data_IF_465622279186
#
_entry.id   IF_465622279186
#
_cell.length_a   1.000
_cell.length_b   1.000
_cell.length_c   1.000
_cell.angle_alpha   90.00
_cell.angle_beta   90.00
_cell.angle_gamma   90.00
#
_symmetry.space_group_name_H-M   'P 1'
#
loop_
_entity.id
_entity.type
_entity.pdbx_description
1 polymer ?
#
# COMPACT_ATOMS: atom_id res chain seq x y z
N UNK A 1 22.49 -50.52 -25.65
CA UNK A 1 21.59 -49.42 -25.87
C UNK A 1 20.83 -49.62 -25.27
N UNK A 2 20.39 -49.42 -24.18
CA UNK A 2 19.34 -49.50 -22.41
C UNK A 2 18.22 -49.09 -23.05
N UNK A 3 17.29 -50.05 -23.14
CA UNK A 3 15.47 -49.17 -23.67
C UNK A 3 15.03 -48.85 -22.22
N UNK A 4 14.84 -47.52 -21.98
CA UNK A 4 14.12 -47.13 -21.13
C UNK A 4 12.89 -47.51 -20.91
N UNK A 5 11.70 -47.75 -19.93
CA UNK A 5 10.90 -48.49 -19.30
C UNK A 5 10.04 -47.65 -20.04
N UNK A 6 8.55 -48.35 -20.31
CA UNK A 6 7.76 -47.65 -20.98
C UNK A 6 6.73 -46.73 -19.48
N UNK A 7 6.60 -47.16 -18.05
CA UNK A 7 6.93 -46.75 -17.31
C UNK A 7 6.88 -45.11 -17.01
N UNK A 8 8.44 -45.36 -17.42
CA UNK A 8 9.25 -43.34 -17.39
C UNK A 8 8.94 -42.55 -17.95
N UNK A 9 8.10 -42.75 -19.20
CA UNK A 9 7.58 -42.13 -19.80
C UNK A 9 6.03 -41.48 -19.62
N UNK A 10 5.58 -42.64 -18.89
CA UNK A 10 4.03 -41.94 -18.53
C UNK A 10 4.61 -40.97 -17.47
N UNK A 11 5.22 -41.49 -16.46
CA UNK A 11 5.16 -40.56 -14.83
C UNK A 11 5.64 -38.96 -15.47
N UNK A 12 6.86 -38.74 -16.74
CA UNK A 12 7.15 -37.46 -17.09
C UNK A 12 6.10 -36.95 -17.66
N UNK A 13 5.39 -37.36 -18.15
CA UNK A 13 4.01 -36.77 -19.41
C UNK A 13 2.99 -36.62 -18.06
N UNK A 14 3.15 -37.50 -17.17
CA UNK A 14 1.59 -36.93 -15.91
C UNK A 14 2.61 -35.71 -15.24
N UNK A 15 3.41 -35.70 -15.00
CA UNK A 15 4.15 -34.61 -14.27
C UNK A 15 4.13 -33.02 -15.08
N UNK A 16 4.52 -33.54 -16.62
CA UNK A 16 4.13 -32.64 -17.89
C UNK A 16 2.93 -31.39 -17.70
N UNK A 17 1.66 -33.22 -17.56
CA UNK A 17 0.45 -31.70 -17.65
C UNK A 17 -0.31 -31.72 -16.21
N UNK A 18 0.74 -32.04 -15.00
CA UNK A 18 0.48 -31.41 -14.08
C UNK A 18 0.46 -30.21 -13.96
N UNK A 19 1.79 -29.97 -14.42
CA UNK A 19 2.69 -28.41 -14.75
C UNK A 19 1.65 -27.28 -15.32
N UNK A 20 0.80 -28.00 -16.28
CA UNK A 20 0.54 -27.09 -17.17
C UNK A 20 -1.21 -26.64 -16.38
N UNK A 21 -1.78 -27.48 -15.85
CA UNK A 21 -2.75 -27.26 -15.14
C UNK A 21 -2.85 -25.97 -14.13
N UNK A 22 -1.46 -25.90 -13.37
CA UNK A 22 -1.24 -24.70 -12.15
C UNK A 22 -1.35 -23.44 -12.88
N UNK A 23 -1.31 -23.18 -14.31
CA UNK A 23 -1.40 -21.74 -14.97
C UNK A 23 -2.96 -21.27 -14.63
N UNK A 24 -4.15 -21.13 -13.95
CA UNK A 24 -5.04 -20.62 -13.49
C UNK A 24 -5.58 -20.55 -11.92
N UNK A 25 -5.35 -19.51 -11.49
CA UNK A 25 -5.91 -19.17 -9.99
C UNK A 25 -5.16 -17.34 -9.74
N UNK A 26 -5.92 -17.29 -9.90
CA UNK A 26 -5.63 -15.85 -8.39
C UNK A 26 -5.24 -14.31 -8.81
N UNK A 27 -5.13 -13.53 -9.97
CA UNK A 27 -4.84 -12.58 -10.35
C UNK A 27 -6.38 -11.74 -10.97
N UNK A 28 -6.41 -10.13 -10.32
CA UNK A 28 -7.76 -9.14 -10.53
C UNK A 28 -7.01 -9.16 -12.42
N UNK A 29 -8.62 -8.69 -13.10
CA UNK A 29 -8.10 -8.17 -14.38
C UNK A 29 -7.38 -6.96 -14.65
N UNK A 30 -6.61 -7.23 -15.50
CA UNK A 30 -5.54 -5.88 -16.42
C UNK A 30 -6.65 -5.47 -16.77
N UNK A 31 -6.31 -3.86 -16.90
CA UNK A 31 -7.22 -3.01 -17.46
C UNK A 31 -8.50 -2.18 -16.72
N UNK A 32 -8.59 -2.58 -15.84
CA UNK A 32 -9.89 -2.02 -15.08
C UNK A 32 -10.19 -0.35 -14.75
N UNK A 33 -8.97 0.32 -15.13
CA UNK A 33 -8.86 1.71 -14.99
C UNK A 33 -9.71 2.09 -16.59
N UNK A 34 -9.59 1.34 -17.88
CA UNK A 34 -10.59 1.85 -18.55
C UNK A 34 -11.82 2.93 -17.98
N UNK A 35 -11.89 3.62 -18.37
CA UNK A 35 -13.23 4.41 -18.26
C UNK A 35 -14.63 3.53 -18.89
N UNK A 36 -15.55 3.46 -17.82
CA UNK A 36 -16.70 2.98 -18.87
C UNK A 36 -17.89 3.98 -18.49
N UNK A 37 -19.12 3.51 -19.41
CA UNK A 37 -20.14 4.65 -19.09
C UNK A 37 -20.99 4.31 -18.06
N UNK A 38 -21.02 5.46 -17.23
CA UNK A 38 -21.72 5.55 -15.94
C UNK A 38 -23.51 4.93 -16.69
N UNK A 39 -23.87 3.71 -16.18
CA UNK A 39 -24.95 3.09 -16.51
C UNK A 39 -25.81 2.76 -15.30
N UNK A 40 -25.26 2.93 -14.12
CA UNK A 40 -25.84 2.62 -12.89
C UNK A 40 -25.54 4.13 -12.05
N UNK A 41 -26.55 5.26 -12.37
CA UNK A 41 -26.65 6.79 -11.50
C UNK A 41 -26.62 6.70 -10.08
N UNK A 42 -27.02 6.21 -9.85
CA UNK A 42 -28.20 6.09 -8.23
C UNK A 42 -26.50 5.14 -7.22
N UNK A 43 -25.75 4.81 -7.62
CA UNK A 43 -24.47 4.14 -7.41
C UNK A 43 -23.38 5.41 -6.50
N UNK A 44 -23.05 5.41 -5.59
CA UNK A 44 -21.67 6.26 -4.66
C UNK A 44 -20.82 6.47 -5.31
N UNK A 45 -19.85 7.38 -5.54
CA UNK A 45 -18.92 7.58 -6.28
C UNK A 45 -18.14 8.50 -5.51
N UNK A 46 -16.84 7.65 -5.61
CA UNK A 46 -15.30 8.14 -4.43
C UNK A 46 -14.73 9.12 -5.83
N UNK A 47 -14.89 10.13 -5.80
CA UNK A 47 -13.68 10.98 -6.78
C UNK A 47 -12.58 11.50 -5.87
N UNK A 48 -11.30 11.50 -6.63
CA UNK A 48 -9.76 11.48 -5.94
C UNK A 48 -8.77 11.66 -6.58
N UNK A 49 -8.03 12.81 -5.72
CA UNK A 49 -6.81 12.92 -6.34
C UNK A 49 -5.24 12.31 -5.87
N UNK A 50 -4.75 11.73 -7.40
CA UNK A 50 -3.53 10.43 -6.94
C UNK A 50 -2.65 11.46 -7.10
N UNK A 51 -1.70 11.42 -6.47
CA UNK A 51 -0.24 12.00 -6.45
C UNK A 51 1.10 10.68 -6.57
N UNK A 52 1.57 10.59 -7.33
CA UNK A 52 2.59 9.21 -7.67
C UNK A 52 3.49 9.90 -8.36
N UNK A 53 4.62 8.90 -7.98
CA UNK A 53 6.29 8.87 -8.34
C UNK A 53 6.43 7.97 -9.41
N UNK A 54 5.16 7.38 -10.13
CA UNK A 54 5.14 6.04 -10.63
C UNK A 54 5.77 6.59 -12.23
N UNK A 55 5.86 5.61 -12.92
CA UNK A 55 6.32 5.84 -14.22
C UNK A 55 5.14 5.49 -15.43
N UNK A 56 4.75 6.15 -16.64
CA UNK A 56 3.47 5.78 -17.08
C UNK A 56 3.72 4.35 -17.50
N UNK A 57 2.58 3.87 -17.73
CA UNK A 57 2.72 2.96 -18.31
C UNK A 57 2.64 2.71 -19.81
N UNK A 58 2.71 1.76 -20.37
CA UNK A 58 3.14 1.83 -22.19
C UNK A 58 2.01 0.71 -22.52
N UNK A 59 1.17 -0.24 -21.56
CA UNK A 59 0.29 -1.04 -21.99
C UNK A 59 -1.10 -0.27 -21.73
N UNK A 60 -1.38 -0.65 -22.75
CA UNK A 60 -3.37 -0.12 -22.44
C UNK A 60 -4.21 -0.36 -21.39
N UNK A 61 -5.12 0.66 -21.50
CA UNK A 61 -6.07 0.46 -19.81
C UNK A 61 -4.86 0.58 -18.30
N UNK A 62 -3.51 1.08 -18.70
CA UNK A 62 -3.24 1.08 -17.17
C UNK A 62 -2.06 1.94 -17.65
N UNK A 63 -2.35 3.34 -16.15
CA UNK A 63 -2.39 4.58 -16.62
C UNK A 63 -0.71 4.62 -16.11
N UNK A 64 0.11 4.08 -14.48
CA UNK A 64 1.06 3.64 -14.25
C UNK A 64 1.36 2.65 -14.09
N UNK A 65 2.90 2.16 -14.28
CA UNK A 65 3.65 1.04 -14.42
C UNK A 65 3.94 1.08 -12.52
N UNK A 66 4.93 -0.11 -12.67
CA UNK A 66 5.98 -0.59 -10.87
C UNK A 66 7.16 0.47 -11.31
N UNK A 67 7.58 1.04 -12.09
CA UNK A 67 8.74 1.84 -12.79
C UNK A 67 8.58 2.97 -11.43
N UNK A 68 10.25 3.91 -11.47
CA UNK A 68 10.16 4.91 -11.08
C UNK A 68 10.09 6.21 -12.00
N UNK A 69 9.01 7.41 -11.81
CA UNK A 69 9.71 8.21 -12.63
C UNK A 69 10.21 9.35 -11.67
N UNK A 70 11.08 10.61 -12.67
CA UNK A 70 11.86 11.19 -12.36
C UNK A 70 11.12 12.39 -11.87
N UNK A 71 10.29 12.65 -11.70
CA UNK A 71 8.96 13.51 -11.87
C UNK A 71 7.38 13.41 -10.80
N UNK A 72 6.78 13.90 -10.35
CA UNK A 72 5.66 13.39 -10.10
C UNK A 72 4.61 13.78 -10.42
N UNK A 73 3.68 12.89 -11.38
CA UNK A 73 2.51 13.29 -11.90
C UNK A 73 1.37 13.09 -11.10
N UNK A 74 -0.02 13.75 -11.68
CA UNK A 74 -1.19 13.53 -10.99
C UNK A 74 -2.17 12.91 -11.46
N UNK A 75 -3.53 12.61 -11.23
CA UNK A 75 -4.30 11.86 -11.72
C UNK A 75 -5.70 12.17 -10.99
N UNK A 76 -6.85 12.41 -12.05
CA UNK A 76 -8.08 12.57 -11.16
C UNK A 76 -8.96 11.27 -11.33
N UNK A 77 -9.75 10.45 -10.37
CA UNK A 77 -9.61 9.34 -11.06
C UNK A 77 -11.45 9.41 -9.93
N UNK A 78 -12.32 8.85 -10.59
CA UNK A 78 -13.69 8.40 -10.22
C UNK A 78 -14.07 7.01 -10.33
N UNK A 79 -14.46 6.28 -9.24
CA UNK A 79 -14.61 5.31 -9.18
C UNK A 79 -16.25 4.89 -8.54
N UNK A 80 -17.13 4.13 -9.21
CA UNK A 80 -18.58 4.08 -9.08
C UNK A 80 -18.10 2.81 -7.36
N UNK A 81 -19.01 2.55 -6.68
CA UNK A 81 -19.21 1.87 -5.90
C UNK A 81 -20.52 0.84 -6.02
N UNK A 82 -21.08 -0.45 -6.02
CA UNK A 82 -21.97 -0.98 -6.35
C UNK A 82 -22.66 -1.06 -5.07
N UNK A 83 -24.15 -0.76 -5.28
CA UNK A 83 -24.75 -0.91 -3.74
C UNK A 83 -25.20 -1.78 -2.90
N UNK A 84 -25.00 -2.93 -3.63
CA UNK A 84 -24.72 -4.35 -3.42
C UNK A 84 -23.42 -5.38 -3.07
N UNK A 85 -22.83 -4.97 -1.87
CA UNK A 85 -21.56 -6.06 -1.66
C UNK A 85 -21.20 -5.99 -0.26
N UNK A 86 -20.23 -6.76 0.22
CA UNK A 86 -19.87 -6.82 1.45
C UNK A 86 -19.25 -5.79 1.75
N UNK A 87 -19.30 -5.20 2.82
CA UNK A 87 -18.13 -3.86 3.34
C UNK A 87 -17.01 -4.30 4.14
N UNK A 88 -16.08 -3.51 3.37
CA UNK A 88 -14.25 -4.26 3.43
C UNK A 88 -13.69 -4.69 2.15
N UNK A 89 -15.15 -5.18 1.83
CA UNK A 89 -13.97 -6.15 0.13
C UNK A 89 -14.10 -5.15 -1.02
N UNK A 90 -13.27 -5.11 -1.64
CA UNK A 90 -13.11 -4.76 -3.15
C UNK A 90 -14.13 -5.71 -4.23
N UNK A 91 -15.35 -4.99 -4.74
CA UNK A 91 -15.92 -5.88 -5.32
C UNK A 91 -15.21 -5.84 -7.23
N UNK A 92 -14.46 -6.83 -7.30
CA UNK A 92 -13.68 -6.54 -8.53
C UNK A 92 -14.60 -7.19 -9.88
N UNK A 93 -13.96 -6.68 -11.00
CA UNK A 93 -15.04 -6.99 -12.04
C UNK A 93 -14.22 -8.46 -12.30
N UNK A 94 -15.26 -9.33 -12.42
CA UNK A 94 -14.64 -10.76 -13.47
C UNK A 94 -14.60 -10.55 -14.67
N UNK A 95 -15.26 -9.61 -15.26
CA UNK A 95 -14.96 -9.46 -16.65
C UNK A 95 -14.86 -8.20 -17.16
N UNK A 96 -13.70 -7.83 -18.13
CA UNK A 96 -13.97 -6.39 -18.76
C UNK A 96 -15.17 -6.18 -19.71
N UNK A 97 -15.46 -4.91 -20.28
CA UNK A 97 -15.68 -3.61 -19.36
C UNK A 97 -16.44 -4.24 -18.17
N UNK A 98 -16.14 -3.68 -16.92
CA UNK A 98 -17.14 -3.35 -15.63
C UNK A 98 -18.01 -2.86 -16.06
N UNK A 99 -19.10 -3.40 -14.73
CA UNK A 99 -20.02 -3.32 -14.80
C UNK A 99 -20.73 -2.01 -13.13
N UNK A 100 -20.91 -0.74 -12.95
CA UNK A 100 -21.25 -0.42 -11.89
C UNK A 100 -22.20 -0.77 -11.18
N UNK A 101 -22.86 -1.55 -11.50
CA UNK A 101 -24.20 -1.90 -10.85
C UNK A 101 -23.37 -3.20 -9.77
N UNK A 102 -22.70 -3.54 -10.25
CA UNK A 102 -22.39 -5.07 -9.44
C UNK A 102 -20.75 -4.97 -8.86
N UNK A 103 -20.00 -4.10 -10.12
CA UNK A 103 -18.34 -4.46 -9.44
C UNK A 103 -17.67 -2.86 -9.29
N UNK A 104 -16.66 -2.61 -8.79
CA UNK A 104 -16.39 -1.39 -8.28
C UNK A 104 -15.60 -0.80 -10.18
N UNK A 105 -16.47 0.47 -10.79
CA UNK A 105 -16.14 0.51 -12.01
C UNK A 105 -15.29 1.93 -12.62
N UNK A 106 -14.41 2.22 -13.01
CA UNK A 106 -13.47 3.24 -13.14
C UNK A 106 -14.52 4.00 -14.07
N UNK A 107 -15.12 5.27 -13.64
CA UNK A 107 -15.57 6.30 -14.95
C UNK A 107 -15.10 7.51 -15.28
N UNK A 108 -13.97 8.07 -14.49
CA UNK A 108 -13.16 8.74 -15.19
C UNK A 108 -11.57 8.20 -14.48
N UNK A 109 -10.54 8.49 -15.41
CA UNK A 109 -9.52 8.66 -15.33
C UNK A 109 -8.69 9.70 -16.30
N UNK A 110 -8.36 10.38 -15.42
CA UNK A 110 -7.78 11.40 -16.14
C UNK A 110 -5.94 11.99 -16.18
N UNK A 111 -5.38 11.81 -16.42
CA UNK A 111 -4.21 12.75 -15.79
C UNK A 111 -4.15 14.43 -16.05
N UNK A 112 -3.74 14.86 -14.71
CA UNK A 112 -3.75 16.67 -14.34
C UNK A 112 -2.24 16.56 -14.44
N UNK A 113 -1.91 18.13 -14.71
CA UNK A 113 -0.83 19.13 -14.63
C UNK A 113 -1.20 19.51 -13.14
N UNK A 114 0.25 19.84 -12.64
CA UNK A 114 0.15 20.09 -11.11
C UNK A 114 -0.86 21.74 -10.79
N UNK A 115 -0.89 22.13 -11.41
CA UNK A 115 -1.32 23.15 -11.50
C UNK A 115 -3.23 23.22 -11.56
N UNK A 116 -3.46 21.92 -12.41
CA UNK A 116 -5.34 21.30 -12.64
C UNK A 116 -5.16 20.82 -11.07
N UNK A 117 -3.83 19.56 -10.74
CA UNK A 117 -3.99 19.58 -9.15
C UNK A 117 -4.62 19.58 -7.91
N UNK A 118 -3.83 21.07 -8.58
CA UNK A 118 -3.84 22.20 -7.17
C UNK A 118 -5.35 22.89 -7.34
N UNK A 119 -5.76 22.55 -8.46
CA UNK A 119 -7.46 22.89 -8.83
C UNK A 119 -8.50 22.42 -8.16
N UNK A 120 -8.39 21.37 -8.74
CA UNK A 120 -9.02 20.07 -8.00
C UNK A 120 -8.91 20.16 -6.48
N UNK A 121 -7.66 19.89 -5.73
CA UNK A 121 -8.24 19.67 -4.55
C UNK A 121 -8.26 21.10 -4.17
N UNK A 122 -8.47 22.11 -4.08
CA UNK A 122 -9.06 23.48 -3.69
C UNK A 122 -10.15 23.62 -3.75
N UNK A 123 -11.05 22.40 -4.70
CA UNK A 123 -12.43 22.66 -5.00
C UNK A 123 -12.73 21.54 -4.12
N UNK A 124 -12.40 20.35 -4.17
CA UNK A 124 -12.72 19.08 -3.63
C UNK A 124 -12.62 19.28 -1.71
N UNK A 125 -11.70 20.49 -1.55
CA UNK A 125 -11.73 20.80 0.35
C UNK A 125 -12.93 21.44 0.30
N UNK A 126 -13.09 22.18 -0.49
CA UNK A 126 -14.59 23.11 -0.13
C UNK A 126 -16.10 22.66 -0.16
N UNK A 127 -15.99 21.25 -0.48
CA UNK A 127 -17.17 20.36 -0.57
C UNK A 127 -17.08 19.82 0.93
N UNK A 128 -16.04 19.12 1.30
CA UNK A 128 -15.77 19.16 2.50
C UNK A 128 -15.96 20.27 4.05
N UNK A 129 -17.13 19.60 4.75
CA UNK A 129 -17.68 20.28 5.97
C UNK A 129 -16.77 21.05 6.80
N UNK A 130 -15.81 20.40 6.91
CA UNK A 130 -14.44 20.22 8.04
C UNK A 130 -12.65 21.17 6.93
N UNK A 131 -13.30 21.10 5.31
CA UNK A 131 -12.24 21.26 4.86
C UNK A 131 -10.81 20.61 5.03
N UNK A 132 -11.01 19.39 5.45
CA UNK A 132 -10.17 18.29 5.66
C UNK A 132 -9.30 17.66 4.10
N UNK A 133 -8.43 17.01 4.23
CA UNK A 133 -7.77 15.99 3.64
C UNK A 133 -7.50 14.90 3.85
N UNK A 134 -8.05 13.74 3.84
CA UNK A 134 -7.72 12.38 3.99
C UNK A 134 -6.28 12.13 2.63
N UNK A 135 -4.88 11.99 3.79
CA UNK A 135 -3.96 10.91 2.48
C UNK A 135 -3.69 9.44 2.96
N UNK A 136 -4.20 9.00 1.74
CA UNK A 136 -4.26 7.71 1.63
C UNK A 136 -2.36 6.94 1.28
N UNK A 137 -1.91 6.16 2.12
CA UNK A 137 -0.42 5.61 1.12
C UNK A 137 -0.43 4.30 1.11
N UNK A 138 -0.51 3.79 -0.09
CA UNK A 138 -0.54 2.37 -0.18
C UNK A 138 0.58 1.64 0.33
N UNK A 139 1.05 -0.03 0.93
CA UNK A 139 1.66 -0.58 1.20
C UNK A 139 2.49 -1.80 0.28
N UNK A 140 3.29 -2.54 0.24
CA UNK A 140 3.79 -3.46 -0.55
C UNK A 140 2.89 -4.49 -1.26
N UNK A 141 3.33 -4.78 -2.49
CA UNK A 141 2.84 -5.47 -3.43
C UNK A 141 1.72 -4.98 -3.96
N UNK A 142 1.40 -3.94 -4.27
CA UNK A 142 0.38 -3.08 -4.98
C UNK A 142 0.87 -2.42 -6.49
N UNK A 143 -0.36 -2.74 -7.42
CA UNK A 143 -0.48 -2.44 -8.54
C UNK A 143 -0.98 -0.83 -8.29
N UNK A 144 -1.27 -0.46 -9.42
CA UNK A 144 -1.59 1.52 -9.89
C UNK A 144 -3.21 1.14 -8.82
N UNK A 145 -3.83 -0.12 -9.69
CA UNK A 145 -5.13 -0.10 -9.99
C UNK A 145 -5.93 -0.89 -8.46
N UNK A 146 -4.75 -1.36 -7.60
CA UNK A 146 -5.09 -1.97 -6.45
C UNK A 146 -4.99 -1.03 -5.40
N UNK A 147 -4.21 0.17 -5.27
CA UNK A 147 -4.18 1.14 -4.52
C UNK A 147 -5.39 1.97 -4.74
N UNK A 148 -6.35 2.58 -6.09
CA UNK A 148 -7.49 3.36 -6.57
C UNK A 148 -8.33 2.28 -5.77
N UNK A 149 -8.61 1.13 -5.93
CA UNK A 149 -9.46 0.72 -5.49
C UNK A 149 -10.08 0.10 -4.22
N UNK A 150 -8.64 0.26 -3.79
CA UNK A 150 -8.95 0.02 -2.30
C UNK A 150 -9.03 1.37 -1.51
N UNK A 151 -8.76 2.64 -1.50
CA UNK A 151 -8.55 3.54 -1.10
C UNK A 151 -9.86 4.17 -1.72
N UNK A 152 -10.39 3.94 -2.68
CA UNK A 152 -11.83 3.87 -3.07
C UNK A 152 -13.21 3.38 -2.20
N UNK A 153 -13.00 1.83 -1.37
CA UNK A 153 -13.54 0.82 -0.39
C UNK A 153 -13.61 2.25 0.43
N UNK A 154 -12.06 1.91 1.24
CA UNK A 154 -11.62 3.06 2.35
C UNK A 154 -12.52 4.03 2.82
N UNK A 155 -12.06 5.51 1.57
CA UNK A 155 -13.27 6.13 1.76
C UNK A 155 -14.62 6.37 1.46
N UNK A 156 -15.13 5.34 0.91
CA UNK A 156 -16.51 4.82 0.92
C UNK A 156 -17.25 4.50 2.35
N UNK A 157 -16.51 3.28 2.81
CA UNK A 157 -16.80 2.53 3.54
C UNK A 157 -16.92 3.35 4.93
N UNK A 158 -15.84 4.20 4.99
CA UNK A 158 -15.50 5.38 5.86
C UNK A 158 -16.43 6.03 6.54
N UNK A 159 -17.14 6.22 5.31
CA UNK A 159 -17.86 7.41 5.66
C UNK A 159 -17.90 8.99 5.61
N UNK A 160 -16.41 9.15 5.33
CA UNK A 160 -15.04 10.40 5.87
C UNK A 160 -15.47 11.59 4.45
N UNK A 161 -15.75 12.66 5.08
CA UNK A 161 -16.06 13.42 4.34
C UNK A 161 -14.78 14.52 4.07
N UNK A 162 -13.75 14.26 4.11
CA UNK A 162 -12.30 14.86 3.59
C UNK A 162 -12.00 14.71 2.40
N UNK A 163 -11.54 15.45 1.50
CA UNK A 163 -10.93 15.54 0.39
C UNK A 163 -9.98 14.62 0.22
N UNK A 164 -10.24 13.08 -1.07
CA UNK A 164 -9.12 12.00 -0.40
C UNK A 164 -8.52 12.27 -1.81
N UNK A 165 -6.97 11.97 -1.55
CA UNK A 165 -5.99 12.21 -1.97
C UNK A 165 -5.40 10.60 -1.39
N UNK A 166 -4.89 10.01 -2.65
CA UNK A 166 -4.12 8.97 -2.89
C UNK A 166 -2.64 8.79 -3.47
N UNK A 167 -1.71 8.74 -2.63
CA UNK A 167 -0.34 8.80 -2.77
C UNK A 167 0.02 7.62 -3.39
N UNK A 168 0.45 7.64 -4.36
CA UNK A 168 0.95 5.89 -4.84
C UNK A 168 2.83 5.99 -4.99
N UNK A 169 3.48 4.93 -4.65
CA UNK A 169 4.80 4.83 -4.95
C UNK A 169 5.09 3.74 -6.06
N UNK A 170 6.24 3.56 -6.57
CA UNK A 170 6.58 2.30 -7.74
C UNK A 170 6.71 1.48 -6.89
N UNK A 171 5.74 0.59 -6.51
CA UNK A 171 5.88 -0.42 -6.30
C UNK A 171 5.38 -1.75 -7.54
N UNK A 172 6.25 -2.73 -7.86
CA UNK A 172 6.02 -3.73 -8.64
C UNK A 172 5.34 -4.66 -8.36
N UNK A 173 4.24 -4.77 -7.26
CA UNK A 173 3.20 -5.49 -7.26
C UNK A 173 3.70 -7.24 -7.37
N UNK A 174 4.39 -7.18 -6.72
CA UNK A 174 5.53 -8.33 -6.59
C UNK A 174 5.98 -8.83 -5.47
N UNK A 175 5.88 -9.94 -5.02
CA UNK A 175 6.74 -10.55 -3.06
C UNK A 175 8.21 -10.55 -3.68
N UNK A 176 8.38 -11.12 -5.04
CA UNK A 176 9.84 -11.12 -5.46
C UNK A 176 10.62 -9.53 -5.43
N UNK A 177 9.81 -8.81 -5.64
CA UNK A 177 10.50 -7.20 -5.83
C UNK A 177 10.51 -6.31 -4.37
N UNK A 178 10.68 -7.06 -3.27
CA UNK A 178 10.51 -6.37 -2.10
C UNK A 178 11.81 -5.61 -1.49
N UNK A 179 12.71 -5.65 -2.18
CA UNK A 179 14.24 -5.01 -2.42
C UNK A 179 13.56 -3.96 -3.26
N UNK A 180 13.63 -3.87 -4.51
CA UNK A 180 13.43 -2.59 -5.15
C UNK A 180 12.05 -1.91 -4.27
N UNK A 181 11.30 -2.47 -3.98
CA UNK A 181 9.72 -1.80 -3.71
C UNK A 181 10.62 -0.57 -2.48
N UNK A 182 11.08 -1.06 -1.60
CA UNK A 182 12.05 -0.71 -0.42
C UNK A 182 12.92 0.23 -1.12
N UNK A 183 13.65 0.50 -1.77
CA UNK A 183 14.31 1.58 -2.34
C UNK A 183 13.36 2.81 -3.38
N UNK A 184 11.99 2.02 -3.83
CA UNK A 184 11.18 2.93 -4.29
C UNK A 184 10.44 3.94 -3.31
N UNK A 185 10.21 2.98 -2.14
CA UNK A 185 9.87 3.97 -0.85
C UNK A 185 11.06 5.19 -0.02
N UNK A 186 11.84 5.30 -0.47
CA UNK A 186 12.91 5.78 0.12
C UNK A 186 13.39 7.05 -1.25
N UNK A 187 12.90 6.93 -2.34
CA UNK A 187 12.69 7.31 -3.91
C UNK A 187 11.69 8.35 -3.87
N UNK A 188 10.35 7.88 -3.31
CA UNK A 188 9.80 8.70 -3.44
C UNK A 188 8.98 9.57 -2.02
N UNK A 189 10.20 9.46 -1.12
CA UNK A 189 10.17 10.30 0.15
C UNK A 189 9.92 11.94 -0.01
N UNK A 190 10.93 12.45 -0.81
CA UNK A 190 10.87 13.77 -0.79
C UNK A 190 9.92 14.29 -1.87
N UNK A 191 9.47 13.65 -2.85
CA UNK A 191 7.90 14.08 -3.59
C UNK A 191 6.80 13.73 -2.06
N UNK A 192 6.71 12.73 -1.64
CA UNK A 192 5.60 13.28 -0.71
C UNK A 192 6.05 14.24 0.73
N UNK A 193 7.38 13.88 1.09
CA UNK A 193 7.81 15.33 1.59
C UNK A 193 6.71 17.25 0.67
N UNK A 194 7.28 16.88 -0.35
CA UNK A 194 6.95 18.33 -1.11
C UNK A 194 5.31 18.61 -1.06
N UNK A 195 4.96 16.97 -1.26
CA UNK A 195 2.91 17.00 -0.84
C UNK A 195 3.06 17.73 0.65
N UNK A 196 3.52 16.83 1.10
CA UNK A 196 3.32 17.38 2.92
C UNK A 196 3.40 19.47 2.98
N UNK A 197 4.04 19.81 2.46
CA UNK A 197 4.22 20.83 2.81
C UNK A 197 3.35 21.96 1.88
N UNK A 198 3.12 21.30 0.55
CA UNK A 198 1.63 21.92 -0.19
C UNK A 198 0.90 21.88 0.81
N UNK A 199 0.39 20.60 1.24
CA UNK A 199 -1.04 20.91 2.10
C UNK A 199 -0.56 21.50 3.21
N UNK A 200 0.75 21.64 4.28
CA UNK A 200 0.49 22.46 5.29
C UNK A 200 0.16 23.77 4.63
N UNK A 201 0.48 24.67 3.67
CA UNK A 201 0.75 25.99 3.13
C UNK A 201 -0.76 26.45 2.55
N UNK A 202 -1.33 25.64 2.40
CA UNK A 202 -2.19 25.69 1.34
C UNK A 202 -3.47 26.46 2.80
N UNK A 203 -3.86 27.53 2.63
CA UNK A 203 -5.31 28.30 3.65
C UNK A 203 -6.08 27.73 3.34
N UNK A 204 -6.98 26.94 2.50
CA UNK A 204 -8.02 26.65 2.27
C UNK A 204 -8.18 25.17 3.26
N UNK A 205 -7.18 24.62 2.90
CA UNK A 205 -6.97 22.90 4.07
C UNK A 205 -6.75 23.37 5.62
N UNK A 206 -7.65 22.83 6.63
CA UNK A 206 -8.02 23.44 7.91
C UNK A 206 -7.17 22.27 8.30
N UNK A 207 -7.26 20.79 8.00
CA UNK A 207 -7.17 19.36 8.69
C UNK A 207 -6.56 18.08 7.53
N UNK A 208 -5.40 17.72 7.97
CA UNK A 208 -4.82 16.67 7.37
C UNK A 208 -4.63 15.57 8.12
N UNK A 209 -5.11 14.35 7.85
CA UNK A 209 -5.42 12.72 8.29
C UNK A 209 -4.84 12.12 7.03
N UNK A 210 -3.64 11.16 7.40
CA UNK A 210 -2.63 10.34 6.71
C UNK A 210 -3.07 8.85 6.96
N UNK A 211 -3.32 8.30 6.30
CA UNK A 211 -3.38 6.83 6.26
C UNK A 211 -2.62 5.87 6.05
N UNK A 212 -1.51 5.63 6.00
CA UNK A 212 -0.71 4.78 5.69
C UNK A 212 -0.98 2.70 6.40
N UNK A 213 -0.32 2.48 4.94
CA UNK A 213 -1.10 0.77 5.45
C UNK A 213 0.80 0.09 4.65
N UNK A 214 0.83 -0.87 5.86
CA UNK A 214 2.20 -2.21 5.57
C UNK A 214 3.26 -1.27 5.13
N UNK A 215 4.60 -1.20 4.04
CA UNK A 215 5.61 -0.30 4.09
C UNK A 215 5.59 0.80 3.47
N UNK A 216 4.00 1.58 3.19
CA UNK A 216 3.85 3.08 3.06
C UNK A 216 3.93 3.83 4.35
N UNK A 217 3.79 3.20 5.28
CA UNK A 217 4.11 3.43 6.66
C UNK A 217 5.28 3.95 7.00
N UNK A 218 6.69 3.63 6.98
CA UNK A 218 7.83 3.70 6.53
C UNK A 218 7.82 5.02 5.93
N UNK A 219 7.40 5.34 4.56
CA UNK A 219 7.32 6.57 3.83
C UNK A 219 6.97 7.83 4.57
N UNK A 220 5.75 7.03 5.22
CA UNK A 220 4.94 8.46 5.72
C UNK A 220 5.22 9.03 6.85
N UNK A 221 6.47 8.25 7.90
CA UNK A 221 6.76 8.77 8.76
C UNK A 221 8.16 9.41 8.63
N UNK A 222 8.64 9.09 7.82
CA UNK A 222 10.09 9.63 6.79
C UNK A 222 9.72 11.12 6.23
N UNK A 223 8.41 11.03 5.58
CA UNK A 223 8.33 12.58 4.84
C UNK A 223 7.92 13.30 5.76
N UNK A 224 7.39 12.82 6.76
CA UNK A 224 6.48 13.78 8.17
C UNK A 224 8.12 14.39 8.93
N UNK A 225 8.92 12.85 9.15
CA UNK A 225 10.19 13.42 10.24
C UNK A 225 11.20 14.64 9.37
N UNK A 226 11.54 14.29 8.28
CA UNK A 226 11.86 15.46 6.84
C UNK A 226 11.49 16.81 6.88
N UNK A 227 9.90 16.27 7.06
CA UNK A 227 9.45 18.12 7.02
C UNK A 227 9.26 18.64 8.54
N UNK A 228 9.24 17.60 9.66
CA UNK A 228 9.61 18.65 10.73
C UNK A 228 11.33 19.13 10.75
N UNK A 229 11.81 18.20 10.42
CA UNK A 229 13.35 18.86 10.51
C UNK A 229 13.60 20.22 9.59
N UNK A 230 13.00 20.67 8.71
CA UNK A 230 12.91 21.36 7.83
C UNK A 230 12.37 22.48 8.24
N UNK A 231 11.05 22.58 9.00
CA UNK A 231 10.15 23.30 9.54
C UNK A 231 10.04 23.46 10.90
N UNK A 232 11.60 23.20 11.47
CA UNK A 232 11.06 23.41 13.14
C UNK A 232 10.07 22.53 13.87
N UNK A 233 9.44 21.74 13.52
CA UNK A 233 8.27 21.04 13.70
C UNK A 233 7.23 20.78 12.98
N UNK A 234 6.40 20.03 12.92
CA UNK A 234 5.20 19.72 12.56
C UNK A 234 4.41 20.43 12.13
N UNK A 235 3.33 21.27 11.24
CA UNK A 235 2.33 21.66 11.07
C UNK A 235 1.41 21.63 11.76
N UNK A 236 0.59 22.03 12.84
CA UNK A 236 -0.70 22.07 13.44
C UNK A 236 -1.83 21.63 12.76
N UNK A 237 -1.46 21.65 11.27
CA UNK A 237 -2.89 21.18 10.59
C UNK A 237 -2.56 19.30 10.01
N UNK A 238 -1.57 18.83 10.74
CA UNK A 238 -1.39 17.33 10.67
C UNK A 238 -1.48 16.81 12.17
N UNK A 239 -3.22 16.46 11.88
CA UNK A 239 -3.64 16.14 13.32
C UNK A 239 -3.79 14.52 13.39
N UNK A 240 -4.22 14.32 12.54
CA UNK A 240 -4.08 12.82 12.85
C UNK A 240 -3.21 11.53 11.69
N UNK A 241 -2.51 10.55 12.43
CA UNK A 241 -1.81 9.42 11.68
C UNK A 241 -2.25 8.56 12.01
N UNK A 242 -2.40 7.78 10.89
CA UNK A 242 -2.96 6.23 11.47
C UNK A 242 -2.05 5.47 10.69
N UNK A 243 -1.41 4.37 11.33
CA UNK A 243 -0.59 3.66 10.99
C UNK A 243 -1.11 2.06 10.99
N UNK A 244 -1.85 1.89 9.80
CA UNK A 244 -2.41 0.04 9.36
C UNK A 244 -1.45 -0.58 9.74
N UNK A 245 -1.36 -2.20 10.23
CA UNK A 245 -0.15 -2.59 10.14
C UNK A 245 0.91 -2.56 9.78
N UNK A 246 1.63 -1.25 10.23
CA UNK A 246 3.24 -1.35 10.02
C UNK A 246 4.11 -1.82 9.81
N UNK A 247 4.93 -1.98 8.39
CA UNK A 247 5.81 -3.20 8.57
C UNK A 247 7.02 -1.61 8.77
N UNK A 248 7.00 -1.28 9.61
CA UNK A 248 8.43 -0.56 10.45
C UNK A 248 8.84 -1.54 11.52
N UNK A 249 10.49 -1.71 11.13
CA UNK A 249 11.64 -1.81 12.10
C UNK A 249 10.98 -1.77 13.10
N UNK A 250 11.01 -2.55 14.56
CA UNK A 250 10.46 -2.43 16.41
C UNK A 250 11.90 -2.83 16.89
N UNK A 251 13.17 -2.56 16.21
CA UNK A 251 14.41 -1.19 16.85
C UNK A 251 13.56 -0.62 17.38
N UNK A 252 13.12 -0.33 18.51
CA UNK A 252 12.52 0.52 19.37
C UNK A 252 13.02 1.58 19.25
N UNK A 253 14.05 1.83 19.20
CA UNK A 253 14.97 3.33 18.63
C UNK A 253 14.42 3.76 17.60
N UNK A 254 14.24 3.05 16.47
CA UNK A 254 13.80 4.01 14.67
C UNK A 254 12.23 4.85 15.01
N UNK A 255 11.46 3.77 15.34
CA UNK A 255 10.11 4.39 15.46
C UNK A 255 10.49 5.73 16.38
N UNK A 256 10.95 5.58 17.55
CA UNK A 256 10.29 6.31 19.10
C UNK A 256 11.76 8.16 18.06
N UNK A 257 13.09 7.20 17.87
CA UNK A 257 13.86 8.42 16.84
C UNK A 257 13.05 9.35 16.27
N UNK A 258 12.14 8.61 15.30
CA UNK A 258 11.43 9.33 14.32
C UNK A 258 10.24 10.31 14.73
N UNK A 259 9.66 9.91 15.77
CA UNK A 259 8.61 10.51 16.62
C UNK A 259 10.13 11.66 17.64
N UNK A 260 10.62 11.57 18.22
CA UNK A 260 11.68 12.56 18.83
C UNK A 260 12.05 13.77 17.44
N UNK A 261 12.48 13.05 17.05
CA UNK A 261 13.10 14.35 16.01
C UNK A 261 11.77 15.09 15.09
N UNK A 262 10.59 14.62 15.28
CA UNK A 262 9.45 15.33 14.87
C UNK A 262 8.96 16.37 16.18
N UNK A 263 9.92 16.50 16.94
CA UNK A 263 9.52 17.54 18.27
C UNK A 263 8.60 17.58 19.23
N UNK A 264 8.18 18.27 19.99
CA UNK A 264 7.49 18.16 21.11
C UNK A 264 5.85 18.49 20.58
N UNK A 265 5.92 18.96 18.78
CA UNK A 265 4.53 18.92 18.40
C UNK A 265 4.44 17.81 17.57
N UNK A 266 3.80 17.15 17.94
CA UNK A 266 3.31 15.86 16.85
C UNK A 266 1.88 15.51 17.14
N UNK A 267 1.42 14.75 15.54
CA UNK A 267 0.13 14.68 15.39
C UNK A 267 -0.11 13.40 16.56
N UNK A 268 -1.82 13.05 16.56
CA UNK A 268 -2.24 11.70 17.38
C UNK A 268 -1.92 10.66 16.19
N UNK A 269 -0.94 9.82 16.73
CA UNK A 269 -0.87 8.81 16.03
C UNK A 269 -1.45 7.68 16.50
N UNK A 270 -2.38 6.63 15.70
CA UNK A 270 -3.06 5.73 15.69
C UNK A 270 -2.20 4.23 15.55
N UNK A 271 -1.79 3.62 15.93
CA UNK A 271 -1.81 2.30 15.41
C UNK A 271 -2.88 0.97 15.25
N UNK A 272 -2.73 0.44 13.97
CA UNK A 272 -3.65 -0.79 14.31
C UNK A 272 -2.61 -2.06 13.79
N UNK A 273 -2.87 -2.72 15.35
CA UNK A 273 -1.73 -3.80 14.95
C UNK A 273 -2.55 -5.26 15.24
N UNK A 274 -1.73 -6.20 14.46
CA UNK A 274 -2.38 -7.54 14.66
C UNK A 274 -1.16 -8.62 14.90
N UNK A 275 -1.00 -9.56 15.78
CA UNK A 275 0.32 -10.27 16.28
C UNK A 275 -0.07 -11.22 15.41
N UNK A 276 -1.28 -12.07 15.17
CA UNK A 276 -1.18 -12.95 14.38
C UNK A 276 -1.14 -12.25 12.64
N UNK A 277 -0.39 -11.23 12.09
CA UNK A 277 -0.22 -11.01 11.00
C UNK A 277 0.96 -11.80 10.24
N UNK A 278 0.73 -12.48 9.27
CA UNK A 278 1.41 -13.40 8.50
C UNK A 278 2.62 -12.70 7.38
N UNK A 279 2.01 -10.96 7.06
CA UNK A 279 3.10 -11.11 6.17
C UNK A 279 3.52 -10.02 6.85
N UNK A 280 3.54 -9.84 7.81
CA UNK A 280 4.46 -8.90 8.96
C UNK A 280 5.33 -10.20 9.22
N UNK A 281 5.10 -11.04 9.57
CA UNK A 281 5.94 -12.35 10.00
C UNK A 281 7.06 -12.76 8.74
N UNK A 282 6.53 -12.93 7.36
CA UNK A 282 7.36 -12.58 6.55
C UNK A 282 8.34 -11.38 6.53
N UNK A 283 8.01 -10.33 6.82
CA UNK A 283 9.16 -9.40 6.42
C UNK A 283 10.00 -9.35 7.64
N UNK A 284 9.90 -9.58 9.34
CA UNK A 284 10.51 -9.74 10.08
C UNK A 284 11.62 -10.91 9.69
N UNK A 285 11.49 -12.25 9.06
CA UNK A 285 12.13 -13.48 8.14
C UNK A 285 13.48 -12.63 7.16
N UNK A 286 12.91 -12.01 6.13
CA UNK A 286 13.73 -11.53 5.71
C UNK A 286 14.65 -10.32 6.42
N UNK A 287 14.24 -9.88 7.15
CA UNK A 287 15.07 -8.58 8.10
C UNK A 287 15.23 -9.00 8.98
N UNK A 288 16.11 -11.06 9.27
CA UNK A 288 17.02 -10.78 9.85
C UNK A 288 16.45 -10.97 11.38
N UNK A 289 15.19 -11.49 11.37
CA UNK A 289 14.54 -11.86 12.79
C UNK A 289 13.79 -10.28 13.82
N UNK A 290 13.91 -9.24 13.39
CA UNK A 290 13.87 -8.02 13.86
C UNK A 290 12.12 -7.79 14.06
N UNK A 291 11.55 -7.52 15.28
CA UNK A 291 10.28 -7.54 15.45
C UNK A 291 9.73 -6.08 14.00
N UNK A 292 8.05 -6.27 14.09
CA UNK A 292 7.63 -5.29 13.10
C UNK A 292 6.64 -4.78 13.62
N UNK A 293 6.26 -3.31 14.16
CA UNK A 293 5.66 -2.41 14.47
C UNK A 293 4.52 -2.92 14.62
N UNK A 294 3.67 -3.25 13.48
CA UNK A 294 2.17 -3.56 13.59
C UNK A 294 2.14 -5.02 14.01
N UNK A 295 2.71 -5.78 14.39
CA UNK A 295 3.10 -7.31 14.94
C UNK A 295 3.29 -7.44 16.88
N UNK A 296 3.59 -6.24 16.92
CA UNK A 296 3.85 -5.59 18.32
C UNK A 296 2.92 -6.78 19.87
N UNK A 297 3.12 -6.70 20.87
CA UNK A 297 1.81 -7.13 21.39
C UNK A 297 2.17 -5.87 22.62
N UNK A 298 0.73 -4.56 22.74
CA UNK A 298 0.92 -3.05 22.93
C UNK A 298 0.68 -3.50 24.53
N UNK A 299 0.44 -4.29 25.10
CA UNK A 299 0.06 -4.70 26.49
C UNK A 299 1.13 -5.31 27.77
N UNK A 300 2.59 -4.99 26.62
CA UNK A 300 3.94 -5.74 27.08
C UNK A 300 4.59 -5.03 27.46
N UNK A 301 6.25 -4.65 28.39
CA UNK A 301 6.55 -3.69 28.61
C UNK A 301 8.21 -4.30 27.76
N UNK A 302 8.95 -3.67 27.40
CA UNK A 302 8.64 -2.14 27.29
C UNK A 302 7.30 -1.06 26.37
N UNK A 303 6.91 -1.63 25.53
CA UNK A 303 6.01 -1.47 24.61
C UNK A 303 4.68 -0.32 25.21
N UNK A 304 4.10 -1.09 26.12
CA UNK A 304 3.49 -0.05 27.15
C UNK A 304 4.11 1.00 27.23
N UNK A 305 4.47 0.97 28.13
CA UNK A 305 5.03 2.65 28.45
C UNK A 305 5.53 3.36 27.08
N UNK A 306 6.08 2.59 26.60
CA UNK A 306 6.80 3.57 25.09
C UNK A 306 5.57 4.69 24.38
N UNK A 307 4.04 3.47 24.52
CA UNK A 307 3.19 4.16 23.53
C UNK A 307 2.46 5.45 24.18
N UNK A 308 2.32 5.05 25.16
CA UNK A 308 1.62 5.59 26.60
C UNK A 308 2.37 6.91 26.69
N UNK A 309 3.68 7.07 26.91
CA UNK A 309 4.75 8.06 27.14
C UNK A 309 4.81 8.81 26.12
N UNK A 310 4.68 8.82 24.83
CA UNK A 310 4.09 9.67 23.16
C UNK A 310 2.47 9.65 23.06
N UNK A 311 2.07 9.18 23.99
CA UNK A 311 0.58 9.77 23.75
C UNK A 311 -0.25 8.92 22.15
N UNK A 312 0.50 7.24 21.99
CA UNK A 312 0.32 6.37 20.85
C UNK A 312 -0.87 5.75 21.39
N UNK A 313 -2.09 6.36 20.34
CA UNK A 313 -3.24 4.85 20.80
C UNK A 313 -3.05 3.80 19.68
N UNK A 314 -3.23 2.72 20.41
CA UNK A 314 -3.19 1.26 19.58
C UNK A 314 -4.56 0.90 19.66
N UNK A 315 -4.80 0.28 18.60
CA UNK A 315 -6.21 -0.72 18.31
C UNK A 315 -5.46 -2.23 18.22
N UNK A 316 -5.67 -3.03 18.85
CA UNK A 316 -5.34 -4.65 18.70
C UNK A 316 -6.17 -4.85 18.00
N UNK A 317 -5.87 -5.54 16.68
CA UNK A 317 -7.29 -5.95 15.56
C UNK A 317 -6.73 -7.74 15.76
N UNK A 318 -5.61 -8.26 16.55
CA UNK A 318 -5.57 -9.93 16.64
C UNK A 318 -6.46 -10.54 16.70
N UNK A 319 -7.97 -10.26 17.49
CA UNK A 319 -8.90 -11.09 17.82
C UNK A 319 -10.52 -10.43 16.46
N UNK A 320 -9.76 -9.61 15.65
CA UNK A 320 -10.68 -9.11 14.54
C UNK A 320 -10.45 -10.54 13.27
N UNK A 321 -11.82 -11.31 12.97
CA UNK A 321 -11.24 -11.95 11.72
C UNK A 321 -11.06 -11.41 10.38
N UNK A 322 -10.14 -11.97 9.31
CA UNK A 322 -9.99 -11.55 8.37
C UNK A 322 -10.58 -12.19 7.19
N UNK A 323 -10.85 -11.84 5.81
CA UNK A 323 -11.10 -13.06 4.92
C UNK A 323 -9.62 -12.86 4.00
N UNK A 324 -8.77 -12.36 4.26
CA UNK A 324 -7.36 -12.07 3.76
C UNK A 324 -6.65 -13.81 4.68
N UNK A 325 -6.19 -14.46 3.46
CA UNK A 325 -5.29 -15.25 3.96
C UNK A 325 -3.81 -15.22 5.11
N UNK A 326 -3.76 -14.31 4.73
CA UNK A 326 -2.39 -13.38 5.01
C UNK A 326 -2.45 -12.49 6.89
N UNK A 327 -3.87 -12.71 7.13
CA UNK A 327 -4.60 -11.46 8.10
C UNK A 327 -3.68 -9.88 8.23
N UNK A 328 -3.30 -9.25 6.83
CA UNK A 328 -2.97 -8.44 7.25
C UNK A 328 -3.70 -7.07 6.32
N UNK A 329 -4.73 -7.21 6.15
CA UNK A 329 -5.74 -6.50 5.74
C UNK A 329 -7.08 -6.09 6.44
N UNK A 330 -6.79 -7.01 7.58
CA UNK A 330 -7.86 -6.68 9.06
C UNK A 330 -8.46 -5.18 8.58
N UNK A 331 -7.56 -4.03 8.58
CA UNK A 331 -7.95 -2.90 9.10
C UNK A 331 -9.32 -2.27 7.85
N UNK A 332 -8.98 -2.79 6.46
CA UNK A 332 -9.61 -2.39 5.76
C UNK A 332 -10.70 -3.10 5.42
N UNK A 333 -10.50 -4.39 5.65
CA UNK A 333 -11.75 -5.79 5.87
C UNK A 333 -13.02 -5.50 6.72
N UNK A 334 -12.60 -5.23 7.85
CA UNK A 334 -13.72 -4.90 8.88
C UNK A 334 -14.51 -3.92 8.89
N UNK A 335 -15.83 -3.85 8.72
CA UNK A 335 -16.54 -3.16 8.42
C UNK A 335 -16.38 -2.53 9.75
N UNK A 336 -16.59 -2.86 10.95
CA UNK A 336 -16.26 -1.90 12.47
C UNK A 336 -14.94 -0.76 12.13
N UNK A 337 -13.61 -1.78 11.79
CA UNK A 337 -12.38 -0.76 11.95
C UNK A 337 -12.38 0.05 10.74
N UNK A 338 -12.71 0.20 9.79
CA UNK A 338 -13.24 0.95 8.57
C UNK A 338 -14.15 2.50 9.11
N UNK A 339 -15.00 1.89 9.98
CA UNK A 339 -15.97 2.90 10.68
C UNK A 339 -14.87 3.86 11.49
N UNK A 340 -14.10 3.10 12.48
CA UNK A 340 -13.40 3.84 13.29
C UNK A 340 -12.80 5.07 12.85
N UNK A 341 -12.12 4.39 11.25
CA UNK A 341 -11.14 5.25 10.74
C UNK A 341 -11.99 6.41 10.10
N UNK A 342 -12.99 5.89 10.37
CA UNK A 342 -14.00 7.37 9.80
C UNK A 342 -14.19 8.26 10.85
N UNK A 343 -14.76 8.04 12.27
CA UNK A 343 -15.07 8.48 12.91
C UNK A 343 -13.63 9.11 14.29
N UNK A 344 -12.66 8.30 13.55
CA UNK A 344 -11.47 9.41 13.79
C UNK A 344 -11.34 11.01 13.19
N UNK A 345 -11.45 10.04 12.01
CA UNK A 345 -10.75 11.45 10.94
C UNK A 345 -12.03 12.72 11.35
N UNK A 346 -13.14 12.54 11.00
CA UNK A 346 -14.60 13.20 12.21
C UNK A 346 -14.89 13.72 12.73
N UNK A 347 -14.50 13.07 13.89
CA UNK A 347 -14.99 13.94 15.02
C UNK A 347 -13.37 14.45 16.61
N UNK A 348 -11.93 13.97 15.80
CA UNK A 348 -10.92 14.15 16.10
C UNK A 348 -10.65 13.51 17.68
N UNK A 349 -11.72 12.25 18.35
CA UNK A 349 -11.80 11.49 19.91
C UNK A 349 -11.05 10.42 19.61
N UNK A 350 -9.88 10.48 21.15
CA UNK A 350 -9.36 9.53 21.27
C UNK A 350 -10.46 8.38 21.47
N UNK A 351 -9.86 6.94 20.90
CA UNK A 351 -10.88 5.83 21.17
C UNK A 351 -9.91 5.22 21.99
N UNK A 352 -10.50 5.16 23.03
CA UNK A 352 -9.81 4.11 23.99
C UNK A 352 -10.37 3.13 23.74
N UNK A 353 -9.74 1.89 24.83
CA UNK A 353 -9.92 0.28 24.40
C UNK A 353 -11.41 0.09 25.21
N UNK A 354 -11.90 1.04 25.51
CA UNK A 354 -13.14 0.87 26.32
C UNK A 354 -14.55 1.17 25.62
N UNK A 355 -14.67 1.34 24.77
CA UNK A 355 -15.93 1.82 23.46
C UNK A 355 -15.82 0.10 22.56
N UNK A 356 -15.00 -0.77 22.83
CA UNK A 356 -14.86 -2.19 22.45
C UNK A 356 -15.57 -2.92 23.37
N UNK A 357 -17.26 -3.51 23.36
CA UNK A 357 -17.68 -4.39 23.75
C UNK A 357 -17.63 -5.56 23.11
N UNK A 358 -15.95 -5.99 23.28
CA UNK A 358 -16.20 -7.04 22.42
C UNK A 358 -16.18 -8.79 23.15
N UNK A 359 -16.96 -8.28 24.41
CA UNK A 359 -17.09 -9.18 25.30
C UNK A 359 -18.70 -10.12 25.46
N UNK A 360 -19.29 -9.23 24.88
CA UNK A 360 -20.49 -9.86 24.93
C UNK A 360 -21.45 -10.34 23.68
N UNK A 361 -20.81 -10.61 22.46
CA UNK A 361 -21.87 -11.51 21.66
C UNK A 361 -20.63 -11.98 20.76
N UNK A 362 -20.28 -13.30 20.74
CA UNK A 362 -20.19 -14.51 20.66
C UNK A 362 -20.31 -15.90 21.23
N UNK A 363 -21.37 -16.16 21.93
CA UNK A 363 -21.79 -17.66 21.75
C UNK A 363 -22.83 -18.51 20.92
N UNK A 364 -21.92 -19.33 19.59
CA UNK A 364 -22.25 -19.96 19.09
C UNK A 364 -21.41 -20.89 18.38
N UNK A 365 -20.59 -22.07 18.53
CA UNK A 365 -21.31 -22.92 19.04
C UNK A 365 -20.12 -24.12 18.90
N UNK A 366 -19.45 -24.06 19.18
CA UNK A 366 -18.64 -25.43 19.23
C UNK A 366 -18.58 -26.82 19.82
N UNK A 367 -18.57 -28.06 19.28
CA UNK A 367 -18.75 -29.36 19.67
C UNK A 367 -17.94 -30.05 18.49
N UNK A 368 -16.82 -30.95 18.81
CA UNK A 368 -16.16 -31.66 19.68
C UNK A 368 -15.01 -32.38 19.74
N UNK A 369 -14.14 -32.08 20.01
CA UNK A 369 -13.17 -33.32 20.95
C UNK A 369 -12.22 -34.32 19.86
N UNK A 370 -11.27 -34.42 19.98
CA UNK A 370 -9.92 -35.53 20.25
C UNK A 370 -8.73 -35.20 20.11
N UNK A 371 -7.96 -34.97 21.48
CA UNK A 371 -6.33 -35.03 21.65
C UNK A 371 -5.94 -36.24 21.16
N UNK A 372 -4.26 -36.44 21.23
CA UNK A 372 -3.43 -37.06 21.34
C UNK A 372 -1.73 -36.26 21.03
N UNK A 373 -1.08 -36.85 21.99
CA UNK A 373 0.30 -36.61 22.30
C UNK A 373 1.70 -36.61 21.20
N UNK A 374 2.58 -36.00 21.11
CA UNK A 374 4.22 -36.94 21.29
C UNK A 374 4.58 -35.53 20.44
N UNK A 375 6.18 -35.03 21.29
CA UNK A 375 7.14 -34.27 20.86
C UNK A 375 7.93 -34.86 19.85
N UNK A 376 8.60 -34.97 18.70
CA UNK A 376 9.91 -34.76 17.86
C UNK A 376 10.42 -34.32 17.04
N UNK A 377 11.59 -33.86 17.13
CA UNK A 377 12.79 -32.79 16.92
C UNK A 377 12.68 -32.60 15.62
N UNK A 378 12.95 -32.01 14.44
CA UNK A 378 14.13 -31.71 13.40
C UNK A 378 13.32 -31.99 12.14
N UNK A 379 13.35 -30.80 11.17
CA UNK A 379 13.93 -30.85 9.53
C UNK A 379 13.02 -29.56 9.06
N UNK A 380 13.19 -28.92 8.82
CA UNK A 380 12.64 -27.54 8.25
C UNK A 380 13.35 -28.37 7.20
N UNK A 381 12.32 -28.99 5.94
CA UNK A 381 12.29 -28.61 4.62
C UNK A 381 12.17 -27.34 4.29
N UNK A 382 13.45 -26.45 3.35
CA UNK A 382 13.16 -25.38 2.59
C UNK A 382 11.73 -26.04 1.97
N UNK A 383 10.26 -25.16 1.46
CA UNK A 383 9.95 -25.71 0.74
C UNK A 383 10.21 -24.60 -0.55
N UNK A 384 9.77 -25.20 -1.78
CA UNK A 384 10.64 -24.83 -2.88
C UNK A 384 9.35 -23.69 -2.77
N UNK A 385 9.82 -22.27 -3.11
CA UNK A 385 8.95 -20.92 -3.22
C UNK A 385 8.20 -21.10 -4.73
N UNK A 386 7.29 -22.35 -4.63
CA UNK A 386 6.47 -22.49 -5.53
C UNK A 386 4.72 -22.80 -5.28
N UNK A 387 4.61 -21.46 -4.42
CA UNK A 387 3.29 -21.04 -4.25
C UNK A 387 3.50 -19.73 -4.74
N UNK A 388 3.63 -18.97 -5.53
CA UNK A 388 3.89 -17.82 -5.96
C UNK A 388 2.73 -17.36 -6.49
N UNK A 389 2.22 -16.10 -5.75
CA UNK A 389 1.03 -15.72 -5.96
C UNK A 389 1.37 -14.93 -7.17
N UNK A 390 -0.21 -14.44 -8.33
CA UNK A 390 -0.74 -14.45 -9.59
C UNK A 390 0.54 -13.04 -10.06
N UNK A 391 0.48 -12.44 -9.45
CA UNK A 391 1.14 -11.15 -9.40
C UNK A 391 2.46 -11.38 -9.44
N UNK A 392 3.18 -11.72 -8.53
CA UNK A 392 4.55 -12.33 -8.92
C UNK A 392 4.61 -13.50 -9.70
N UNK A 393 4.00 -14.56 -10.16
CA UNK A 393 4.20 -15.47 -11.53
C UNK A 393 4.50 -14.44 -12.81
N UNK A 394 3.38 -13.59 -13.22
CA UNK A 394 3.45 -12.45 -14.03
C UNK A 394 4.70 -11.58 -14.07
N UNK A 395 5.20 -11.03 -13.31
CA UNK A 395 6.51 -10.26 -12.67
C UNK A 395 7.85 -11.13 -12.94
N UNK A 396 7.43 -12.70 -12.81
CA UNK A 396 9.10 -13.89 -12.55
C UNK A 396 9.08 -13.82 -14.30
N UNK A 397 8.58 -13.58 -15.22
CA UNK A 397 9.26 -13.70 -16.80
C UNK A 397 10.31 -12.08 -16.95
N UNK A 398 10.04 -11.13 -16.48
CA UNK A 398 11.43 -9.84 -16.64
C UNK A 398 11.78 -10.12 -15.65
N UNK A 399 11.86 -10.62 -14.38
CA UNK A 399 13.18 -10.84 -13.57
C UNK A 399 13.95 -12.01 -13.99
N UNK A 400 13.79 -12.88 -14.38
CA UNK A 400 14.70 -14.17 -14.77
C UNK A 400 15.43 -13.54 -15.83
N UNK A 401 14.62 -12.69 -17.22
CA UNK A 401 15.14 -11.50 -18.19
C UNK A 401 16.52 -11.04 -17.70
N UNK A 402 16.13 -10.22 -16.53
CA UNK A 402 17.26 -9.60 -16.03
C UNK A 402 18.62 -10.15 -15.60
N UNK A 403 18.76 -11.48 -15.21
CA UNK A 403 19.27 -12.78 -14.62
C UNK A 403 19.87 -12.87 -16.00
N UNK A 404 19.44 -13.26 -17.08
CA UNK A 404 20.04 -13.60 -18.28
C UNK A 404 20.55 -12.76 -19.46
N UNK A 405 20.62 -11.72 -18.88
CA UNK A 405 20.87 -10.49 -19.60
C UNK A 405 22.04 -9.69 -19.34
N UNK A 406 22.97 -10.52 -18.58
CA UNK A 406 24.54 -10.13 -18.94
C UNK A 406 25.27 -11.15 -19.94
N UNK A 407 25.37 -10.63 -21.73
CA UNK A 407 26.32 -10.90 -22.60
C UNK A 407 26.63 -9.39 -22.73
N UNK A 408 27.86 -9.33 -22.78
CA UNK A 408 28.85 -8.43 -22.96
C UNK A 408 28.09 -7.31 -24.11
N UNK A 409 27.73 -6.14 -23.82
CA UNK A 409 27.16 -4.57 -24.91
C UNK A 409 27.34 -3.46 -23.94
N UNK A 410 28.95 -2.98 -24.49
CA UNK A 410 29.04 -1.30 -23.94
C UNK A 410 27.84 -0.69 -24.40
N UNK A 411 27.03 0.21 -23.30
CA UNK A 411 26.28 0.99 -23.32
C UNK A 411 26.31 2.23 -23.67
N UNK A 412 26.52 2.73 -25.11
CA UNK A 412 26.52 3.78 -25.07
C UNK A 412 25.71 5.03 -24.90
N UNK A 413 26.28 5.62 -24.11
CA UNK A 413 25.27 7.10 -23.66
C UNK A 413 25.34 7.93 -25.08
N UNK A 414 24.33 8.40 -25.75
CA UNK A 414 23.85 8.62 -26.89
C UNK A 414 23.48 10.84 -26.41
N UNK A 415 24.54 11.41 -26.31
CA UNK A 415 24.90 12.23 -26.31
C UNK A 415 24.52 13.27 -27.39
N UNK A 416 22.86 13.76 -27.62
CA UNK A 416 22.95 14.54 -28.81
C UNK A 416 22.81 15.81 -28.31
N UNK A 417 23.24 17.34 -28.45
CA UNK A 417 23.11 18.37 -28.75
C UNK A 417 23.84 19.40 -27.38
N UNK A 418 25.52 19.28 -28.24
CA UNK A 418 26.44 20.15 -27.37
C UNK A 418 25.88 20.99 -28.59
N UNK A 419 25.58 21.98 -28.45
CA UNK A 419 25.19 23.52 -29.10
C UNK A 419 26.65 24.47 -28.70
N UNK A 420 27.37 24.90 -29.62
CA UNK A 420 28.61 26.09 -28.73
C UNK A 420 27.56 27.36 -28.11
N UNK A 421 27.33 27.57 -26.98
CA UNK A 421 27.59 29.18 -26.06
C UNK A 421 28.30 29.37 -25.09
N UNK A 422 29.64 29.98 -25.71
CA UNK A 422 30.67 29.94 -24.51
C UNK A 422 30.64 30.11 -22.97
N UNK A 423 31.28 29.64 -22.30
CA UNK A 423 31.30 29.78 -20.97
C UNK A 423 30.21 28.75 -19.50
N UNK A 424 30.68 27.83 -19.51
CA UNK A 424 30.91 27.41 -18.47
C UNK A 424 31.49 25.55 -18.68
N UNK A 425 32.12 25.34 -17.99
CA UNK A 425 33.24 24.49 -18.01
C UNK A 425 32.73 23.17 -17.43
N UNK A 426 32.18 22.31 -18.29
CA UNK A 426 31.81 21.27 -17.88
C UNK A 426 32.44 19.98 -18.35
N UNK A 427 33.32 19.13 -16.95
CA UNK A 427 34.18 18.14 -17.20
C UNK A 427 33.72 17.05 -18.15
N UNK A 428 32.30 16.79 -18.63
CA UNK A 428 32.00 15.39 -19.29
C UNK A 428 32.66 15.75 -20.56
N UNK A 429 32.60 16.53 -21.07
CA UNK A 429 32.99 17.15 -22.66
C UNK A 429 34.52 16.66 -22.80
N UNK A 430 35.35 16.60 -21.59
CA UNK A 430 36.92 16.29 -22.11
C UNK A 430 37.32 14.87 -22.63
N UNK A 431 36.43 14.47 -22.02
CA UNK A 431 36.56 12.76 -22.19
C UNK A 431 37.20 11.80 -23.51
N UNK A 432 36.45 12.62 -24.49
CA UNK A 432 37.27 11.90 -25.62
C UNK A 432 37.12 13.50 -26.79
N UNK A 433 38.46 13.36 -26.93
CA UNK A 433 39.49 13.86 -27.65
C UNK A 433 40.68 13.31 -28.21
#
# INVERSE_FOLDING_TARGET
MALKSPRVRFRRLALCLAVVFVAGCGGHPKGVLTPVADTSPNTSRVEMLIATTRGRSEMPGEMYSGERARNPSFADITVSIPPVRKVGEVAWPKKLPSNPATDFATLKALELSRDEAKAWLNASVKKSPDRSVLVFIHGFNNRFEDSVYRFAQIAHDSGVKSAPVLVTWPSRGSLLAYGYDRESTNYTRNTLESLFQYLAADKEIKEVSILAHSMGNWLALEALRQMAIRNDGLPAKFKNVMLAAPDVDVDVDVFRSQIEDMGSQHPRFTLFVSQDDRALAFSRRVWGDIPRLGSIDPEREPYKQELADNAITVIDLTKVKAGDGMRHGKFAESPEVVQLIGARISDGQPLTDSRIGLGDHLIAGTTGVAAAAGSAAGLILAAPVAVVDANTRDNYASQVGGLAGQSDGKRKFAVKDCRSTAAVDDRACQANR
#
